data_IF_867037071212
#
_entry.id   IF_867037071212
#
_cell.length_a   1.000
_cell.length_b   1.000
_cell.length_c   1.000
_cell.angle_alpha   90.00
_cell.angle_beta   90.00
_cell.angle_gamma   90.00
#
_symmetry.space_group_name_H-M   'P 1'
#
loop_
_entity.id
_entity.type
_entity.pdbx_description
1 polymer ?
#
# COMPACT_ATOMS: atom_id res chain seq x y z
N UNK A 1 -17.05 5.46 56.09
CA UNK A 1 -18.11 5.15 54.37
C UNK A 1 -18.02 6.28 53.46
N UNK A 2 -16.22 6.67 52.39
CA UNK A 2 -17.15 7.38 51.59
C UNK A 2 -17.27 6.75 50.10
N UNK A 3 -18.15 6.69 49.95
CA UNK A 3 -19.42 6.32 48.38
C UNK A 3 -18.53 7.22 47.79
N UNK A 4 -17.23 6.92 46.55
CA UNK A 4 -16.75 7.74 45.43
C UNK A 4 -17.88 6.93 44.52
N UNK A 5 -18.65 7.62 44.35
CA UNK A 5 -19.33 7.20 42.87
C UNK A 5 -18.84 8.16 41.85
N UNK A 6 -17.95 7.10 40.73
CA UNK A 6 -17.31 7.24 39.63
C UNK A 6 -18.22 8.13 38.70
N UNK A 7 -18.10 9.21 38.24
CA UNK A 7 -19.14 9.47 37.51
C UNK A 7 -18.84 8.51 35.61
N UNK A 8 -19.99 7.74 35.66
CA UNK A 8 -20.04 7.18 34.69
C UNK A 8 -19.57 7.72 33.28
N UNK A 9 -18.28 7.02 32.48
CA UNK A 9 -18.04 7.75 31.93
C UNK A 9 -19.07 7.84 30.62
N UNK A 10 -19.36 8.86 29.73
CA UNK A 10 -20.51 9.30 28.80
C UNK A 10 -20.23 8.26 27.99
N UNK A 11 -20.60 7.40 27.20
CA UNK A 11 -20.44 6.15 26.24
C UNK A 11 -20.13 7.05 25.24
N UNK A 12 -18.69 7.10 24.63
CA UNK A 12 -18.48 7.68 23.03
C UNK A 12 -19.35 7.23 22.31
N UNK A 13 -20.23 8.33 21.55
CA UNK A 13 -21.42 7.75 20.54
C UNK A 13 -20.48 7.56 19.36
N UNK A 14 -20.15 6.02 19.13
CA UNK A 14 -19.72 5.43 17.72
C UNK A 14 -20.09 5.97 16.65
N UNK A 15 -19.23 6.59 15.57
CA UNK A 15 -19.74 7.63 14.53
C UNK A 15 -20.89 6.22 13.91
N UNK A 16 -21.55 6.57 12.90
CA UNK A 16 -22.78 5.89 12.21
C UNK A 16 -21.30 5.24 10.78
N UNK A 17 -21.57 3.42 10.92
CA UNK A 17 -20.41 2.98 9.46
C UNK A 17 -20.43 3.69 8.20
N UNK A 18 -21.15 4.29 7.81
CA UNK A 18 -21.57 5.00 6.61
C UNK A 18 -20.69 6.12 6.60
N UNK A 19 -20.83 6.80 7.63
CA UNK A 19 -20.02 7.90 7.98
C UNK A 19 -18.70 8.02 7.61
N UNK A 20 -18.18 6.60 8.33
CA UNK A 20 -16.98 6.47 8.39
C UNK A 20 -16.40 6.21 7.08
N UNK A 21 -17.46 5.67 6.70
CA UNK A 21 -16.59 4.50 5.03
C UNK A 21 -16.42 5.58 3.97
N UNK A 22 -17.27 6.98 3.97
CA UNK A 22 -17.20 7.63 3.44
C UNK A 22 -16.28 8.77 3.85
N UNK A 23 -15.93 9.08 5.16
CA UNK A 23 -14.62 9.59 5.62
C UNK A 23 -13.20 9.22 5.11
N UNK A 24 -13.27 7.64 4.77
CA UNK A 24 -11.90 6.91 4.67
C UNK A 24 -12.02 7.19 2.97
N UNK A 25 -13.00 7.18 2.90
CA UNK A 25 -12.88 7.07 0.89
C UNK A 25 -12.88 8.34 0.47
N UNK A 26 -13.12 9.31 1.40
CA UNK A 26 -12.75 10.75 0.70
C UNK A 26 -11.33 10.80 1.34
N UNK A 27 -11.04 10.15 2.07
CA UNK A 27 -9.59 10.48 2.41
C UNK A 27 -8.33 9.66 1.71
N UNK A 28 -8.63 8.52 1.34
CA UNK A 28 -8.18 8.18 0.14
C UNK A 28 -7.92 8.83 -0.78
N UNK A 29 -8.94 9.03 -1.46
CA UNK A 29 -9.34 10.46 -2.48
C UNK A 29 -8.19 11.43 -2.83
N UNK A 30 -8.19 11.89 -1.63
CA UNK A 30 -7.61 13.41 -1.14
C UNK A 30 -5.93 13.41 -0.95
N UNK A 31 -5.75 11.80 -0.48
CA UNK A 31 -4.07 11.38 -0.64
C UNK A 31 -4.06 11.09 -1.84
N UNK A 32 -4.67 9.90 -2.44
CA UNK A 32 -4.41 9.96 -4.14
C UNK A 32 -4.10 11.19 -5.10
N UNK A 33 -4.91 12.23 -4.85
CA UNK A 33 -4.52 13.44 -5.69
C UNK A 33 -3.66 14.00 -4.91
N UNK A 34 -3.25 14.09 -3.66
CA UNK A 34 -1.74 14.54 -3.65
C UNK A 34 -0.41 14.25 -3.94
N UNK A 35 -0.69 12.75 -4.05
CA UNK A 35 0.47 11.79 -4.58
C UNK A 35 0.71 11.95 -6.11
N UNK A 36 -0.53 12.61 -6.53
CA UNK A 36 -0.54 12.66 -8.15
C UNK A 36 0.57 14.10 -8.24
N UNK A 37 -0.29 15.44 -7.28
CA UNK A 37 0.57 16.57 -7.63
C UNK A 37 1.48 16.76 -6.79
N UNK A 38 2.30 16.37 -5.80
CA UNK A 38 3.45 16.25 -5.08
C UNK A 38 4.41 15.38 -5.79
N UNK A 39 5.80 16.57 -5.91
CA UNK A 39 6.79 15.55 -6.14
C UNK A 39 8.02 16.14 -6.64
N UNK A 40 8.88 15.95 -6.83
CA UNK A 40 10.47 16.67 -7.33
C UNK A 40 10.22 17.01 -8.71
N UNK A 41 9.27 16.21 -10.00
CA UNK A 41 9.20 16.29 -10.98
C UNK A 41 8.14 18.10 -11.67
N UNK A 42 8.05 18.70 -10.48
CA UNK A 42 7.41 20.17 -10.96
C UNK A 42 5.58 19.97 -11.26
N UNK A 43 4.94 18.74 -11.41
CA UNK A 43 4.18 18.50 -11.74
C UNK A 43 3.32 18.92 -10.76
N UNK A 44 2.01 19.96 -10.90
CA UNK A 44 1.27 21.15 -9.91
C UNK A 44 0.10 20.13 -10.43
N UNK A 45 -1.04 20.72 -9.69
CA UNK A 45 -2.27 20.48 -9.86
C UNK A 45 -3.02 21.37 -10.93
N UNK A 46 -2.76 22.05 -11.35
CA UNK A 46 -2.95 22.85 -12.59
C UNK A 46 -2.42 21.61 -14.16
N UNK A 47 -1.67 21.15 -13.88
CA UNK A 47 -1.24 20.10 -15.25
C UNK A 47 -2.04 18.64 -14.78
N UNK A 48 -2.72 18.66 -13.75
CA UNK A 48 -3.77 17.03 -13.24
C UNK A 48 -4.71 17.61 -14.23
N UNK A 49 -5.24 19.00 -13.89
CA UNK A 49 -6.58 19.51 -14.66
C UNK A 49 -6.54 19.65 -16.29
N UNK A 50 -5.08 20.28 -16.59
CA UNK A 50 -4.61 20.00 -18.17
C UNK A 50 -5.19 18.61 -19.06
N UNK A 51 -4.48 17.70 -18.24
CA UNK A 51 -4.46 15.95 -18.50
C UNK A 51 -5.59 15.87 -18.25
N UNK A 52 -6.62 16.23 -17.82
CA UNK A 52 -7.85 15.78 -17.75
C UNK A 52 -9.22 16.36 -18.41
N UNK A 53 -8.76 17.44 -18.80
CA UNK A 53 -9.73 18.31 -19.72
C UNK A 53 -9.46 17.73 -21.34
N UNK A 54 -7.58 17.49 -21.66
CA UNK A 54 -7.39 16.99 -23.13
C UNK A 54 -6.35 18.06 -23.17
N UNK A 55 -5.92 19.31 -22.66
CA UNK A 55 -4.96 20.51 -22.71
C UNK A 55 -3.73 19.37 -22.66
N UNK A 56 -3.14 19.63 -23.76
CA UNK A 56 -1.78 18.31 -23.78
C UNK A 56 -0.66 18.81 -22.96
N UNK A 57 -0.15 17.64 -21.95
CA UNK A 57 1.07 17.57 -20.87
C UNK A 57 2.16 17.82 -21.57
N UNK A 58 3.12 18.24 -21.69
CA UNK A 58 4.44 18.46 -21.84
C UNK A 58 4.87 16.72 -21.92
N UNK A 59 5.42 16.09 -23.07
CA UNK A 59 6.05 14.99 -23.32
C UNK A 59 7.09 14.66 -22.05
N UNK A 60 7.93 15.14 -21.17
CA UNK A 60 8.41 15.22 -19.53
C UNK A 60 6.68 14.75 -18.81
N UNK A 61 6.29 15.60 -18.74
CA UNK A 61 5.07 15.29 -17.92
C UNK A 61 4.17 14.53 -17.94
N UNK A 62 3.76 13.89 -19.49
CA UNK A 62 3.03 12.96 -19.43
C UNK A 62 3.75 11.67 -18.84
N UNK A 63 5.16 11.07 -19.15
CA UNK A 63 5.92 10.24 -18.70
C UNK A 63 5.89 10.11 -17.70
N UNK A 64 6.10 11.35 -16.52
CA UNK A 64 6.33 11.72 -15.16
C UNK A 64 4.75 10.94 -14.55
N UNK A 65 3.51 11.27 -15.01
CA UNK A 65 2.27 11.09 -14.81
C UNK A 65 2.06 9.81 -15.04
N UNK A 66 2.14 8.88 -16.36
CA UNK A 66 1.75 8.13 -16.53
C UNK A 66 2.67 6.97 -16.39
N UNK A 67 3.89 6.80 -16.65
CA UNK A 67 5.09 5.82 -16.06
C UNK A 67 5.52 5.58 -15.33
N UNK A 68 5.06 6.91 -14.50
CA UNK A 68 5.75 6.59 -12.80
C UNK A 68 4.79 7.18 -12.16
N UNK A 69 3.83 8.03 -11.71
CA UNK A 69 3.14 8.44 -10.75
C UNK A 69 2.10 7.47 -10.93
N UNK A 70 1.22 7.59 -11.98
CA UNK A 70 0.06 6.63 -11.63
C UNK A 70 0.50 4.76 -11.50
N UNK A 71 1.41 3.92 -12.05
CA UNK A 71 1.67 2.90 -11.70
C UNK A 71 1.94 2.67 -10.34
N UNK A 72 2.57 4.17 -9.72
CA UNK A 72 3.17 3.97 -8.21
C UNK A 72 1.84 4.18 -7.06
N UNK A 73 0.82 5.15 -7.78
CA UNK A 73 -0.35 5.09 -7.23
C UNK A 73 -1.32 3.60 -7.17
N UNK A 74 -1.51 3.39 -8.44
CA UNK A 74 -1.87 1.96 -8.51
C UNK A 74 -1.86 0.62 -7.87
N UNK A 75 -0.27 1.01 -7.53
CA UNK A 75 0.55 0.03 -6.82
C UNK A 75 0.29 0.29 -5.67
N UNK A 76 0.38 1.02 -4.73
CA UNK A 76 0.17 1.57 -2.98
C UNK A 76 -1.42 0.95 -2.99
N UNK A 77 -2.85 1.42 -4.00
CA UNK A 77 -3.88 1.41 -3.69
C UNK A 77 -4.15 -0.14 -3.87
N UNK A 78 -3.09 -1.24 -4.40
CA UNK A 78 -3.81 -2.31 -4.70
C UNK A 78 -2.97 -2.91 -3.38
N UNK A 79 -2.17 -2.84 -2.71
CA UNK A 79 -1.41 -3.41 -1.60
C UNK A 79 -1.84 -3.34 -0.41
N UNK A 80 -2.54 -1.65 -0.48
CA UNK A 80 -3.64 -1.36 0.63
C UNK A 80 -4.47 -1.97 0.80
N UNK A 81 -5.26 -2.27 -0.52
CA UNK A 81 -6.46 -3.33 -0.57
C UNK A 81 -6.18 -4.75 0.21
N UNK A 82 -4.67 -5.13 -0.44
CA UNK A 82 -4.88 -6.75 -0.27
C UNK A 82 -4.12 -6.77 1.10
N UNK A 83 -3.66 -5.96 2.26
CA UNK A 83 -3.76 -6.27 3.27
C UNK A 83 -4.74 -5.44 4.06
N UNK A 84 -5.99 -5.13 3.90
CA UNK A 84 -7.18 -4.45 4.21
C UNK A 84 -8.05 -5.77 4.09
N UNK A 85 -7.88 -6.85 3.20
CA UNK A 85 -8.44 -7.98 3.00
C UNK A 85 -7.96 -9.02 4.29
N UNK A 86 -6.62 -9.04 3.92
CA UNK A 86 -5.72 -10.48 4.42
C UNK A 86 -5.81 -9.90 6.22
N UNK A 87 -5.85 -8.31 6.73
CA UNK A 87 -6.04 -8.10 8.16
C UNK A 87 -7.62 -8.79 8.53
N UNK A 88 -8.68 -8.22 7.56
CA UNK A 88 -10.37 -8.79 8.00
C UNK A 88 -10.02 -10.33 7.98
N UNK A 89 -9.61 -10.95 7.15
CA UNK A 89 -9.40 -12.32 7.17
C UNK A 89 -8.63 -13.12 8.46
N UNK A 90 -7.55 -12.37 8.51
CA UNK A 90 -7.08 -13.13 10.06
C UNK A 90 -7.57 -12.03 11.10
N UNK A 91 -7.95 -11.21 11.23
CA UNK A 91 -9.10 -11.23 12.80
C UNK A 91 -10.16 -12.06 12.45
N UNK A 92 -10.98 -12.46 11.36
CA UNK A 92 -12.16 -13.51 11.39
C UNK A 92 -11.51 -14.68 11.89
N UNK A 93 -10.68 -15.44 11.37
CA UNK A 93 -9.73 -16.74 11.79
C UNK A 93 -8.79 -17.21 13.15
N UNK A 94 -8.80 -16.24 13.60
CA UNK A 94 -8.07 -15.75 14.93
C UNK A 94 -9.04 -15.68 16.00
N UNK A 95 -10.18 -15.16 15.56
CA UNK A 95 -11.47 -14.12 16.42
C UNK A 95 -10.54 -12.96 17.25
N UNK A 96 -9.71 -12.49 16.52
CA UNK A 96 -9.18 -11.63 17.62
C UNK A 96 -9.03 -10.20 16.61
N UNK A 97 -9.17 -8.90 16.99
CA UNK A 97 -9.26 -7.94 16.19
C UNK A 97 -7.80 -7.30 16.34
N UNK A 98 -7.18 -7.49 17.26
CA UNK A 98 -5.49 -7.10 16.96
C UNK A 98 -4.77 -7.94 15.92
N UNK A 99 -5.14 -9.20 15.76
CA UNK A 99 -4.52 -9.91 14.50
C UNK A 99 -4.20 -8.67 13.10
N UNK A 100 -2.80 -9.15 13.02
CA UNK A 100 -2.22 -8.32 11.94
C UNK A 100 -1.30 -8.79 10.83
N UNK A 101 -1.80 -8.63 9.73
CA UNK A 101 -0.79 -9.91 8.43
C UNK A 101 1.05 -9.26 8.86
N UNK A 102 0.91 -8.39 9.30
CA UNK A 102 2.13 -7.50 9.14
C UNK A 102 3.30 -8.41 10.54
N UNK A 103 2.69 -8.99 11.80
CA UNK A 103 2.84 -9.86 12.61
C UNK A 103 3.40 -10.98 12.45
N UNK A 104 2.46 -11.67 11.64
CA UNK A 104 2.63 -12.46 10.88
C UNK A 104 4.63 -13.30 10.16
N UNK A 105 4.78 -12.17 9.70
CA UNK A 105 6.21 -11.83 9.27
C UNK A 105 6.14 -12.15 7.98
N UNK A 106 5.32 -11.79 7.09
CA UNK A 106 4.87 -12.14 5.74
C UNK A 106 5.64 -11.03 4.80
N UNK A 107 5.59 -10.02 5.47
CA UNK A 107 6.40 -8.48 4.68
C UNK A 107 8.03 -8.74 5.12
N UNK A 108 8.58 -9.62 6.08
CA UNK A 108 9.85 -9.65 6.26
C UNK A 108 10.30 -10.68 5.32
N UNK A 109 9.51 -12.11 5.29
CA UNK A 109 9.76 -13.11 4.53
C UNK A 109 9.56 -12.43 2.97
N UNK A 110 9.07 -11.58 2.73
CA UNK A 110 9.10 -10.95 1.24
C UNK A 110 9.88 -10.30 1.18
N UNK A 111 10.51 -9.34 2.03
CA UNK A 111 11.49 -8.43 2.17
C UNK A 111 13.18 -9.53 2.22
N UNK A 112 13.18 -10.50 2.47
CA UNK A 112 14.26 -11.63 2.55
C UNK A 112 14.49 -11.89 1.32
N UNK A 113 13.22 -12.06 0.64
CA UNK A 113 12.77 -12.76 -0.75
C UNK A 113 13.57 -12.05 -1.79
N UNK A 114 13.23 -10.51 -1.81
CA UNK A 114 13.54 -9.41 -2.41
C UNK A 114 14.89 -9.37 -2.49
N UNK A 115 15.63 -9.24 -1.17
CA UNK A 115 17.19 -9.04 -0.95
C UNK A 115 17.99 -10.35 -1.32
N UNK A 116 17.79 -11.34 -1.61
CA UNK A 116 18.23 -12.42 -2.16
C UNK A 116 18.18 -12.67 -3.62
N UNK A 117 17.03 -12.28 -3.98
CA UNK A 117 17.01 -12.20 -5.60
C UNK A 117 17.88 -11.09 -5.95
N UNK A 118 17.69 -9.93 -5.44
CA UNK A 118 18.88 -9.03 -6.06
C UNK A 118 20.22 -9.25 -5.78
N UNK A 119 20.54 -9.53 -4.45
CA UNK A 119 22.07 -10.38 -3.86
C UNK A 119 22.50 -11.41 -5.02
N UNK A 120 22.19 -12.18 -5.35
CA UNK A 120 21.80 -13.47 -6.36
C UNK A 120 21.71 -13.14 -7.14
N UNK A 121 21.34 -12.49 -7.51
CA UNK A 121 21.48 -11.65 -9.12
C UNK A 121 21.93 -11.21 -9.91
N UNK A 122 22.75 -10.16 -9.19
CA UNK A 122 24.25 -9.86 -9.02
C UNK A 122 24.91 -10.64 -9.94
N UNK A 123 24.70 -12.20 -9.61
CA UNK A 123 25.89 -12.78 -9.43
C UNK A 123 25.57 -13.57 -10.97
N UNK A 124 24.23 -13.62 -11.76
CA UNK A 124 23.74 -14.39 -12.59
C UNK A 124 24.26 -13.09 -14.18
N UNK A 125 24.67 -14.01 -15.16
CA UNK A 125 25.14 -13.51 -16.25
C UNK A 125 24.29 -12.31 -16.62
N UNK A 126 24.39 -11.04 -17.19
CA UNK A 126 24.30 -9.90 -17.68
C UNK A 126 22.64 -10.23 -18.13
N UNK A 127 23.02 -11.05 -19.13
CA UNK A 127 22.11 -11.34 -20.16
C UNK A 127 20.66 -12.10 -19.87
N UNK A 128 20.67 -12.98 -18.69
CA UNK A 128 19.42 -13.09 -17.78
C UNK A 128 19.06 -12.09 -16.97
N UNK A 129 19.48 -11.76 -16.03
CA UNK A 129 19.53 -10.23 -15.28
C UNK A 129 18.45 -9.84 -16.22
N UNK A 130 18.74 -9.24 -17.33
CA UNK A 130 18.65 -7.99 -18.13
C UNK A 130 16.70 -8.33 -18.53
N UNK A 131 16.56 -9.59 -18.73
CA UNK A 131 15.29 -9.37 -18.93
C UNK A 131 14.05 -10.04 -18.04
N UNK A 132 14.95 -10.78 -17.06
CA UNK A 132 13.46 -11.49 -15.98
C UNK A 132 14.48 -10.33 -14.25
N UNK A 133 15.32 -9.89 -14.55
CA UNK A 133 15.22 -8.53 -13.27
C UNK A 133 14.09 -8.47 -12.00
N UNK A 134 13.39 -7.31 -12.97
CA UNK A 134 12.00 -6.60 -12.01
C UNK A 134 11.57 -7.76 -10.93
N UNK A 135 10.90 -8.93 -12.38
CA UNK A 135 10.42 -9.75 -12.36
C UNK A 135 10.45 -11.22 -11.64
N UNK A 136 11.49 -10.92 -10.68
CA UNK A 136 12.27 -12.67 -10.25
C UNK A 136 12.22 -11.88 -9.12
N UNK A 137 12.51 -10.32 -8.77
CA UNK A 137 12.40 -9.59 -7.48
C UNK A 137 11.44 -9.59 -6.85
N UNK A 138 10.09 -9.85 -7.76
CA UNK A 138 8.52 -9.69 -7.08
C UNK A 138 8.34 -11.36 -7.18
N UNK A 139 8.65 -12.45 -8.23
CA UNK A 139 8.33 -13.06 -7.39
C UNK A 139 9.39 -13.72 -6.30
N UNK A 140 10.16 -13.81 -6.05
CA UNK A 140 11.34 -14.33 -4.96
C UNK A 140 10.76 -13.40 -3.55
N UNK A 141 10.04 -12.01 -3.78
CA UNK A 141 9.54 -11.77 -2.50
C UNK A 141 8.37 -12.13 -2.45
N UNK A 142 7.32 -12.24 -3.50
CA UNK A 142 6.28 -13.05 -3.05
C UNK A 142 6.25 -14.94 -2.79
N UNK A 143 7.69 -15.53 -2.98
CA UNK A 143 7.87 -17.00 -2.54
C UNK A 143 8.21 -16.60 -1.11
N UNK A 144 8.66 -15.11 -1.07
CA UNK A 144 9.35 -15.38 0.66
C UNK A 144 8.69 -15.32 1.47
N UNK A 145 7.53 -14.52 1.04
CA UNK A 145 6.35 -13.77 1.99
C UNK A 145 5.14 -15.10 1.98
N UNK A 146 5.35 -16.26 0.90
CA UNK A 146 4.50 -17.52 0.84
C UNK A 146 5.13 -18.23 2.35
N UNK A 147 6.21 -18.74 1.54
CA UNK A 147 7.07 -19.68 2.79
C UNK A 147 7.10 -18.81 4.33
N UNK A 148 6.97 -17.74 4.50
CA UNK A 148 6.90 -17.45 5.75
C UNK A 148 5.69 -17.67 6.01
N UNK A 149 4.82 -17.62 5.68
CA UNK A 149 3.31 -17.74 5.95
C UNK A 149 3.04 -19.51 5.87
N UNK A 150 3.67 -20.39 5.38
CA UNK A 150 3.71 -21.76 6.05
C UNK A 150 4.05 -22.27 7.11
N UNK A 151 5.59 -21.73 7.48
CA UNK A 151 6.32 -21.64 8.54
C UNK A 151 5.51 -21.57 9.39
N UNK A 152 4.84 -20.23 9.92
CA UNK A 152 4.51 -20.27 11.31
C UNK A 152 3.11 -20.55 11.60
#
# INVERSE_FOLDING_TARGET
MVSLSRPLARPLRRPAPKAVTIALSGLVLAVSVLSLTTGAAGLGAGDLVAAVLGDGLSPRDQVVLYDIRLPRLALGLAVGAALAVAGVLLQGLFRNPLADPGIVGVSAGAGLGAVLAIVLGGLLPLGLVGWAGPSLVAVAAGLGGWVTTLVL
#
